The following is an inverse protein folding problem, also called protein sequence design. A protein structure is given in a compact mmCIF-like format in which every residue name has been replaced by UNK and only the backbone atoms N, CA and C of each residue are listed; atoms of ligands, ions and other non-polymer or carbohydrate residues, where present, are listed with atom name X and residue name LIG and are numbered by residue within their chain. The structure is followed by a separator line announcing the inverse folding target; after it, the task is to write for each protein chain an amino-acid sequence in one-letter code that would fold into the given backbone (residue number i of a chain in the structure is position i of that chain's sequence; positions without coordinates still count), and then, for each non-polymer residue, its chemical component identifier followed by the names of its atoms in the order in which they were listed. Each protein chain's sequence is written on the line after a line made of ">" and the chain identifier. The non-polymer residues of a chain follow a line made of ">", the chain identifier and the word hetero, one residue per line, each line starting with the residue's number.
data_IF_955390395211
#
_entry.id   IF_955390395211
#
_cell.length_a   1.000
_cell.length_b   1.000
_cell.length_c   1.000
_cell.angle_alpha   90.00
_cell.angle_beta   90.00
_cell.angle_gamma   90.00
#
_symmetry.space_group_name_H-M   'P 1'
#
loop_
_entity.id
_entity.type
_entity.pdbx_description
1 polymer ?
#
# COMPACT_ATOMS: atom_id res chain seq x y z
N UNK A 1 30.20 -24.92 29.71
CA UNK A 1 30.48 -24.26 28.25
C UNK A 1 28.95 -24.00 28.52
N UNK A 2 28.16 -23.07 28.64
CA UNK A 2 26.98 -22.54 28.30
C UNK A 2 26.41 -21.96 26.97
N UNK A 3 25.98 -22.54 25.76
CA UNK A 3 26.05 -21.63 24.74
C UNK A 3 24.76 -20.28 24.66
N UNK A 4 24.94 -19.39 24.82
CA UNK A 4 24.58 -18.23 24.75
C UNK A 4 23.42 -18.44 23.38
N UNK A 5 21.59 -18.29 23.99
CA UNK A 5 20.58 -18.58 22.95
C UNK A 5 20.30 -16.95 22.80
N UNK A 6 21.12 -15.98 22.19
CA UNK A 6 20.47 -14.79 21.46
C UNK A 6 20.96 -13.91 20.71
N UNK A 7 20.36 -14.79 19.47
CA UNK A 7 20.66 -14.22 18.06
C UNK A 7 19.95 -14.70 16.89
N UNK A 8 18.72 -14.12 16.29
CA UNK A 8 18.80 -12.39 16.35
C UNK A 8 17.40 -12.07 15.50
N UNK A 9 16.30 -11.87 16.45
CA UNK A 9 15.58 -11.88 16.09
C UNK A 9 15.68 -10.04 15.36
N UNK A 10 15.69 -9.62 14.13
CA UNK A 10 16.20 -8.47 14.04
C UNK A 10 14.67 -8.03 13.46
N UNK A 11 13.93 -8.03 14.26
CA UNK A 11 12.37 -6.61 14.40
C UNK A 11 12.78 -5.54 13.32
N UNK A 12 12.88 -5.43 11.82
CA UNK A 12 12.83 -4.71 11.36
C UNK A 12 11.76 -3.72 11.05
N UNK A 13 12.17 -2.71 12.29
CA UNK A 13 11.39 -1.27 13.43
C UNK A 13 11.44 -0.71 11.66
N UNK A 14 11.08 -0.23 10.59
CA UNK A 14 10.58 0.27 9.66
C UNK A 14 10.07 1.03 10.01
N UNK A 15 9.68 2.17 9.90
CA UNK A 15 8.95 3.42 9.80
C UNK A 15 7.82 2.59 9.18
N UNK A 16 6.42 3.05 9.60
CA UNK A 16 5.39 2.30 8.76
C UNK A 16 5.56 3.21 7.62
N UNK A 17 5.79 2.42 6.05
CA UNK A 17 5.91 3.05 5.18
C UNK A 17 4.53 3.39 4.32
N UNK A 18 4.66 5.16 4.48
CA UNK A 18 4.09 6.64 3.88
C UNK A 18 2.59 5.57 3.26
N UNK A 19 3.57 5.22 1.90
CA UNK A 19 2.28 5.54 0.52
C UNK A 19 2.74 4.22 0.02
N UNK A 20 1.86 3.40 -1.24
CA UNK A 20 2.42 2.46 -2.00
C UNK A 20 2.39 2.62 -3.28
N UNK A 21 2.88 2.54 -4.28
CA UNK A 21 3.14 2.89 -5.97
C UNK A 21 1.84 1.80 -6.66
N UNK A 22 1.28 2.32 -7.78
CA UNK A 22 0.15 1.46 -8.24
C UNK A 22 0.22 0.49 -8.36
N UNK A 23 1.82 -0.17 -8.57
CA UNK A 23 2.30 -1.32 -9.14
C UNK A 23 2.15 -2.38 -7.93
N UNK A 24 2.69 -1.93 -6.58
CA UNK A 24 2.48 -2.61 -5.67
C UNK A 24 1.26 -2.97 -4.73
N UNK A 25 -0.26 -1.45 -5.16
CA UNK A 25 -1.35 -2.14 -5.01
C UNK A 25 -1.97 -3.12 -5.75
N UNK A 26 -1.40 -2.95 -7.02
CA UNK A 26 -1.90 -3.70 -8.16
C UNK A 26 -1.29 -5.58 -7.88
N UNK A 27 -0.40 -5.80 -7.51
CA UNK A 27 0.27 -6.70 -6.57
C UNK A 27 -1.06 -6.94 -5.29
N UNK A 28 -0.64 -6.17 -4.33
CA UNK A 28 -1.44 -6.96 -3.18
C UNK A 28 -3.15 -6.80 -2.70
N UNK A 29 -3.89 -5.71 -4.69
CA UNK A 29 -5.22 -6.35 -4.18
C UNK A 29 -5.36 -7.39 -5.60
N UNK A 30 -4.14 -7.98 -6.35
CA UNK A 30 -4.57 -8.79 -7.22
C UNK A 30 -5.66 -8.38 -8.72
N UNK A 31 -4.85 -7.08 -8.61
CA UNK A 31 -6.38 -5.93 -9.95
C UNK A 31 -5.47 -5.48 -10.62
N UNK A 32 -5.93 -5.11 -12.15
CA UNK A 32 -4.67 -4.78 -12.98
C UNK A 32 -4.51 -2.93 -12.79
N UNK A 33 -2.95 -2.57 -13.11
CA UNK A 33 -2.43 -1.56 -12.70
C UNK A 33 -3.34 -0.15 -13.00
N UNK A 34 -4.22 -0.35 -14.45
CA UNK A 34 -5.20 0.50 -14.79
C UNK A 34 -6.18 0.77 -14.30
N UNK A 35 -6.62 -0.60 -13.51
CA UNK A 35 -7.98 -0.13 -12.02
C UNK A 35 -7.34 0.10 -11.38
N UNK A 36 -6.38 -0.13 -10.71
CA UNK A 36 -5.53 0.55 -9.50
C UNK A 36 -5.83 2.29 -9.76
N UNK A 37 -5.36 2.76 -11.18
CA UNK A 37 -5.03 4.06 -10.89
C UNK A 37 -6.62 5.03 -11.49
N UNK A 38 -7.66 3.90 -12.09
CA UNK A 38 -8.85 4.04 -12.10
C UNK A 38 -9.45 4.53 -10.34
N UNK A 39 -9.20 3.50 -9.63
CA UNK A 39 -9.70 3.63 -8.54
C UNK A 39 -9.52 4.71 -7.43
N UNK A 40 -7.96 5.56 -8.24
CA UNK A 40 -7.50 7.17 -7.53
C UNK A 40 -8.35 7.98 -8.07
N UNK A 41 -8.15 7.83 -9.56
CA UNK A 41 -9.22 8.88 -10.02
C UNK A 41 -10.22 9.23 -9.28
N UNK A 42 -10.98 7.64 -9.34
CA UNK A 42 -12.70 8.30 -8.88
C UNK A 42 -12.70 8.10 -7.40
N UNK A 43 -12.27 7.88 -6.37
CA UNK A 43 -11.43 8.60 -5.22
C UNK A 43 -12.20 6.95 -4.08
N UNK A 44 -12.00 5.75 -5.40
CA UNK A 44 -12.54 4.68 -4.48
C UNK A 44 -11.54 4.10 -3.49
N UNK A 45 -9.59 4.67 -3.82
CA UNK A 45 -8.81 4.73 -2.64
C UNK A 45 -8.49 5.65 -2.59
N UNK A 46 -9.84 5.95 -1.37
CA UNK A 46 -9.46 7.39 -0.44
C UNK A 46 -8.49 7.61 0.15
N UNK A 47 -8.13 8.62 -0.65
CA UNK A 47 -6.27 9.12 0.34
C UNK A 47 -5.26 8.97 -0.78
N UNK A 48 -5.54 8.53 -1.85
CA UNK A 48 -4.48 8.08 -2.48
C UNK A 48 -4.28 9.77 -3.20
N UNK A 49 -2.61 10.21 -3.34
CA UNK A 49 -2.87 11.63 -3.80
C UNK A 49 -0.99 11.29 -4.57
N UNK A 50 -1.12 12.65 -5.46
CA UNK A 50 0.22 12.91 -6.50
C UNK A 50 1.10 13.97 -5.78
N UNK A 51 2.50 13.19 -5.72
CA UNK A 51 3.66 13.71 -5.41
C UNK A 51 3.85 15.09 -5.50
N UNK A 52 3.20 15.62 -7.01
CA UNK A 52 3.51 17.08 -8.07
C UNK A 52 2.03 16.99 -8.89
N UNK A 53 2.86 17.33 -10.27
CA UNK A 53 1.40 17.54 -11.02
C UNK A 53 0.94 16.74 -11.82
N UNK A 54 0.17 17.18 -13.06
CA UNK A 54 -0.88 16.24 -13.42
C UNK A 54 -0.36 14.92 -13.94
N UNK A 55 1.40 14.97 -14.01
CA UNK A 55 2.17 13.60 -14.70
C UNK A 55 3.10 12.92 -13.26
N UNK A 56 3.35 13.57 -12.27
CA UNK A 56 2.97 13.03 -11.18
C UNK A 56 3.17 11.65 -10.45
N UNK A 57 3.51 10.31 -10.01
CA UNK A 57 3.12 9.19 -9.94
C UNK A 57 2.09 9.25 -8.50
N UNK A 58 1.33 8.30 -8.54
CA UNK A 58 0.67 7.98 -7.64
C UNK A 58 1.18 7.47 -6.28
N UNK A 59 0.96 7.95 -5.31
CA UNK A 59 0.52 7.03 -3.93
C UNK A 59 -0.11 6.90 -3.36
N UNK A 60 0.21 5.57 -2.86
CA UNK A 60 -1.14 5.11 -2.01
C UNK A 60 -1.32 4.75 -0.28
N UNK A 61 -1.76 5.54 0.64
CA UNK A 61 -1.45 4.90 1.81
C UNK A 61 -1.96 3.78 2.01
N UNK A 62 -1.70 3.40 2.98
CA UNK A 62 -2.19 2.07 3.71
C UNK A 62 -3.45 1.95 4.11
N UNK A 63 -3.78 2.90 4.80
CA UNK A 63 -5.42 3.23 5.12
C UNK A 63 -6.77 3.26 4.32
N UNK A 64 -5.69 3.92 2.80
CA UNK A 64 -6.76 3.98 1.48
C UNK A 64 -6.99 2.63 1.29
N UNK A 65 -5.87 1.43 1.21
CA UNK A 65 -6.43 -0.18 1.00
C UNK A 65 -7.13 -0.12 1.56
N UNK A 66 -6.95 -0.15 2.66
CA UNK A 66 -7.63 -1.21 4.03
C UNK A 66 -9.27 -0.60 3.65
N UNK A 67 -9.55 0.94 3.34
CA UNK A 67 -10.79 1.66 3.21
C UNK A 67 -11.41 0.90 2.28
N UNK A 68 -10.58 0.42 1.35
CA UNK A 68 -10.77 -0.22 -0.09
C UNK A 68 -11.47 -1.11 -0.15
N UNK A 69 -10.99 -1.90 0.90
CA UNK A 69 -11.04 -3.41 0.95
C UNK A 69 -12.48 -3.47 1.84
N UNK A 70 -12.54 -2.71 2.87
CA UNK A 70 -14.10 -3.17 3.85
C UNK A 70 -15.25 -2.19 3.29
N UNK A 71 -15.15 -1.42 2.33
CA UNK A 71 -16.29 -0.81 1.41
C UNK A 71 -16.44 -1.74 0.44
N UNK A 72 -15.67 -2.77 -0.16
CA UNK A 72 -16.20 -3.97 -1.44
C UNK A 72 -17.62 -4.71 -1.16
N UNK A 73 -18.63 -4.78 -1.86
CA UNK A 73 -19.28 -5.61 -2.14
C UNK A 73 -18.36 -6.55 -1.83
N UNK A 74 -18.76 -7.43 -0.71
CA UNK A 74 -18.49 -9.40 -0.79
C UNK A 74 -19.31 -9.86 -2.19
N UNK A 75 -18.68 -9.75 -2.94
CA UNK A 75 -18.70 -10.70 -4.34
C UNK A 75 -18.91 -12.43 -3.50
#
# INVERSE_FOLDING_TARGET
>A
MLKDPWNSATTSTGLPRLAFTLEEVSEMLAEPVQTIKRHCQTHALRGAYKTGGKTSPWRIPPKAIDYYQATRPNE
#
